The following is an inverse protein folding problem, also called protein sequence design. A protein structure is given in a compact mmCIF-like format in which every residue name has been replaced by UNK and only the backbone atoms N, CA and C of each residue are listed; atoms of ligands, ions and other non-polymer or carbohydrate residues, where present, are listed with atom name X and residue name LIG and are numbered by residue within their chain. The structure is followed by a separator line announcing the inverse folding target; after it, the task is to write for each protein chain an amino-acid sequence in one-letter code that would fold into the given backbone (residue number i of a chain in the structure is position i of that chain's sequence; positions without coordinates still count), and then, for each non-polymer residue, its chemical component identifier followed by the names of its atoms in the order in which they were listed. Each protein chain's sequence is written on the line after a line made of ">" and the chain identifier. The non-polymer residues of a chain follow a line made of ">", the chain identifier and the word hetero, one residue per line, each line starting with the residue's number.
data_IF_314402903713
#
_entry.id   IF_314402903713
#
_cell.length_a   1.000
_cell.length_b   1.000
_cell.length_c   1.000
_cell.angle_alpha   90.00
_cell.angle_beta   90.00
_cell.angle_gamma   90.00
#
_symmetry.space_group_name_H-M   'P 1'
#
loop_
_entity.id
_entity.type
_entity.pdbx_description
1 polymer ?
#
# COMPACT_ATOMS: atom_id res chain seq x y z
N UNK A 1 -9.53 4.67 34.93
CA UNK A 1 -9.81 3.72 33.50
C UNK A 1 -8.47 4.40 32.60
N UNK A 2 -7.65 3.46 31.99
CA UNK A 2 -6.45 3.74 31.45
C UNK A 2 -7.61 3.40 29.35
N UNK A 3 -6.85 4.82 29.01
CA UNK A 3 -7.63 4.61 27.38
C UNK A 3 -5.91 4.24 26.66
N UNK A 4 -6.11 3.42 26.26
CA UNK A 4 -4.97 2.57 25.54
C UNK A 4 -5.41 2.26 23.77
N UNK A 5 -4.58 2.49 22.77
CA UNK A 5 -4.56 1.90 21.80
C UNK A 5 -4.12 0.20 21.27
N UNK A 6 -4.60 0.07 20.16
CA UNK A 6 -3.88 -1.22 19.97
C UNK A 6 -3.67 -1.59 18.48
N UNK A 7 -3.03 -1.95 17.35
CA UNK A 7 -2.74 -2.63 16.27
C UNK A 7 -3.94 -4.19 16.54
N UNK A 8 -4.92 -3.94 15.63
CA UNK A 8 -5.68 -4.89 15.70
C UNK A 8 -5.47 -6.03 14.58
N UNK A 9 -5.70 -5.32 13.16
CA UNK A 9 -5.17 -6.46 12.45
C UNK A 9 -3.97 -5.52 11.36
N UNK A 10 -3.62 -6.19 10.83
CA UNK A 10 -2.50 -5.90 9.93
C UNK A 10 -2.59 -7.10 8.43
N UNK A 11 -2.46 -5.91 6.84
CA UNK A 11 -2.53 -6.91 5.58
C UNK A 11 -1.79 -6.19 4.86
N UNK A 12 -1.29 -6.97 3.77
CA UNK A 12 -0.53 -5.83 2.87
C UNK A 12 -1.49 -6.54 1.45
N UNK A 13 -1.78 -5.60 0.31
CA UNK A 13 -1.68 -5.70 -1.43
C UNK A 13 -0.55 -5.48 -1.98
N UNK A 14 0.01 -6.27 -3.39
CA UNK A 14 1.27 -5.96 -3.71
C UNK A 14 0.74 -5.79 -4.96
N UNK A 15 1.08 -5.12 -6.13
CA UNK A 15 1.19 -5.97 -7.59
C UNK A 15 2.60 -6.79 -8.34
N UNK A 16 1.64 -8.05 -8.30
CA UNK A 16 2.24 -8.54 -9.19
C UNK A 16 3.86 -9.04 -9.94
N UNK A 17 3.85 -7.86 -10.73
CA UNK A 17 5.25 -7.69 -10.88
C UNK A 17 5.98 -7.12 -10.26
N UNK A 18 7.44 -8.09 -10.32
CA UNK A 18 8.24 -7.83 -9.77
C UNK A 18 9.88 -7.22 -10.59
N UNK A 19 10.54 -5.65 -9.71
CA UNK A 19 11.86 -5.61 -10.70
C UNK A 19 12.87 -5.35 -9.68
N UNK A 20 13.75 -6.05 -10.21
CA UNK A 20 15.10 -6.25 -9.86
C UNK A 20 15.80 -5.11 -9.40
N UNK A 21 16.62 -5.44 -8.96
CA UNK A 21 17.82 -4.31 -8.89
C UNK A 21 18.71 -4.50 -10.00
N UNK A 22 19.03 -5.16 -11.20
CA UNK A 22 19.89 -5.44 -12.25
C UNK A 22 18.93 -4.30 -13.25
N UNK A 23 17.47 -4.86 -13.36
CA UNK A 23 16.81 -4.27 -14.33
C UNK A 23 16.65 -2.27 -13.94
N UNK A 24 16.17 -1.95 -12.92
CA UNK A 24 16.93 -0.60 -12.32
C UNK A 24 18.28 -0.20 -12.83
N UNK A 25 19.17 -0.89 -12.26
CA UNK A 25 20.83 -0.70 -12.56
C UNK A 25 20.97 -0.33 -14.40
N UNK A 26 20.00 -1.20 -15.00
CA UNK A 26 20.16 -0.69 -16.76
C UNK A 26 19.97 0.37 -17.07
N UNK A 27 19.08 1.23 -16.15
CA UNK A 27 18.61 2.46 -16.64
C UNK A 27 18.88 3.38 -16.15
N UNK A 28 20.08 3.22 -15.16
CA UNK A 28 20.52 4.17 -14.10
C UNK A 28 21.98 3.64 -14.07
N UNK A 29 22.65 5.15 -13.91
CA UNK A 29 24.30 4.90 -14.16
C UNK A 29 25.02 4.22 -12.56
N UNK A 30 24.39 3.04 -12.32
CA UNK A 30 24.40 2.13 -10.66
C UNK A 30 24.87 0.87 -10.87
N UNK A 31 25.14 0.32 -9.61
CA UNK A 31 25.37 -1.17 -9.80
C UNK A 31 24.37 -1.72 -9.05
N UNK A 32 23.40 -2.76 -9.21
CA UNK A 32 22.77 -3.19 -8.57
C UNK A 32 23.15 -4.20 -7.06
N UNK A 33 24.42 -4.24 -7.19
CA UNK A 33 25.34 -4.57 -5.40
C UNK A 33 24.96 -3.28 -4.81
N UNK A 34 24.99 -2.07 -5.54
CA UNK A 34 25.02 -0.70 -4.59
C UNK A 34 24.14 -0.89 -4.35
N UNK A 35 23.31 -0.74 -4.81
CA UNK A 35 21.43 -0.68 -4.36
C UNK A 35 21.03 -1.42 -3.46
N UNK A 36 21.36 -2.85 -3.52
CA UNK A 36 21.39 -3.88 -2.41
C UNK A 36 21.67 -3.48 -1.15
N UNK A 37 23.16 -3.18 -0.99
CA UNK A 37 23.96 -2.18 0.06
C UNK A 37 23.55 -1.30 0.83
N UNK A 38 22.75 -0.37 0.12
CA UNK A 38 22.40 1.26 0.14
C UNK A 38 20.63 0.58 0.96
N UNK A 39 20.27 -0.23 0.26
CA UNK A 39 18.42 0.10 0.52
C UNK A 39 18.01 -1.73 1.55
N UNK A 40 19.17 -2.68 0.84
CA UNK A 40 18.68 -4.31 1.70
C UNK A 40 17.84 -4.27 0.58
N UNK A 41 17.34 -4.24 -0.07
CA UNK A 41 16.41 -4.26 -0.97
C UNK A 41 16.55 -5.15 -2.54
N UNK A 42 16.52 -6.59 -3.06
CA UNK A 42 17.10 -6.91 -3.95
C UNK A 42 16.15 -6.24 -4.91
N UNK A 43 14.56 -6.69 -5.12
CA UNK A 43 13.54 -6.80 -5.68
C UNK A 43 12.31 -5.84 -5.32
N UNK A 44 11.39 -5.56 -6.04
CA UNK A 44 9.92 -4.85 -5.18
C UNK A 44 8.67 -5.03 -6.29
N UNK A 45 7.80 -5.01 -6.09
CA UNK A 45 6.85 -5.38 -6.65
C UNK A 45 6.59 -3.54 -7.27
N UNK A 46 6.10 -3.62 -8.85
CA UNK A 46 5.86 -2.28 -9.41
C UNK A 46 4.37 -2.82 -9.95
N UNK A 47 3.47 -1.48 -9.98
CA UNK A 47 2.51 -1.41 -10.77
C UNK A 47 2.32 -0.93 -11.45
N UNK A 48 1.63 -1.98 -12.62
CA UNK A 48 1.41 -1.23 -13.93
C UNK A 48 0.40 -0.77 -14.57
N UNK A 49 0.52 -0.16 -15.73
CA UNK A 49 -0.22 1.20 -15.67
C UNK A 49 -2.24 0.65 -15.54
N UNK A 50 -2.00 -0.62 -15.18
CA UNK A 50 -3.70 -0.80 -15.10
C UNK A 50 -3.79 -1.00 -13.80
N UNK A 51 -2.75 -0.92 -13.03
CA UNK A 51 -3.15 -1.49 -11.23
C UNK A 51 -3.34 0.30 -10.87
N UNK A 52 -4.62 0.30 -9.63
CA UNK A 52 -4.57 1.73 -9.17
C UNK A 52 -4.10 1.90 -7.78
N UNK A 53 -3.58 2.40 -7.08
CA UNK A 53 -3.19 2.45 -6.04
C UNK A 53 -4.46 2.92 -4.77
N UNK A 54 -5.75 3.19 -5.27
CA UNK A 54 -6.39 2.88 -4.00
C UNK A 54 -7.19 1.52 -4.27
N UNK A 55 -7.42 0.92 -4.93
CA UNK A 55 -7.72 -0.59 -5.27
C UNK A 55 -6.69 -1.64 -4.39
N UNK A 56 -5.11 -1.36 -4.83
CA UNK A 56 -4.28 -2.36 -4.15
C UNK A 56 -4.66 -1.58 -2.25
N UNK A 57 -4.96 -0.20 -2.22
CA UNK A 57 -5.39 0.39 -0.62
C UNK A 57 -6.07 -0.14 -0.21
N UNK A 58 -7.49 -0.76 -0.98
CA UNK A 58 -8.52 -1.09 -0.71
C UNK A 58 -8.99 -2.69 -0.20
N UNK A 59 -7.86 -3.25 -0.99
CA UNK A 59 -7.06 -4.70 -0.83
C UNK A 59 -6.73 -5.34 0.31
N UNK A 60 -5.99 -4.43 0.58
CA UNK A 60 -4.75 -4.28 2.12
C UNK A 60 -6.27 -4.01 3.33
N UNK A 61 -6.42 -2.72 3.36
CA UNK A 61 -7.64 -2.31 3.95
C UNK A 61 -8.48 -3.59 4.27
N UNK A 62 -9.42 -4.09 3.42
CA UNK A 62 -10.40 -5.51 3.53
C UNK A 62 -9.51 -6.62 3.93
N UNK A 63 -8.45 -6.68 3.77
CA UNK A 63 -7.88 -7.80 4.44
C UNK A 63 -7.40 -7.62 5.58
N UNK A 64 -6.98 -6.50 6.47
CA UNK A 64 -6.93 -6.03 7.52
C UNK A 64 -8.21 -5.97 8.49
N UNK A 65 -9.12 -5.71 7.89
CA UNK A 65 -10.11 -5.52 8.74
C UNK A 65 -10.85 -7.05 8.91
N UNK A 66 -11.11 -7.63 8.24
CA UNK A 66 -11.12 -9.34 8.12
C UNK A 66 -10.30 -10.25 9.33
N UNK A 67 -9.32 -9.57 9.36
CA UNK A 67 -7.90 -10.25 10.31
C UNK A 67 -8.29 -9.73 11.69
N UNK A 68 -9.02 -8.40 11.71
CA UNK A 68 -9.15 -8.34 13.10
C UNK A 68 -10.25 -8.27 13.48
N UNK A 69 -11.68 -9.20 12.67
CA UNK A 69 -12.84 -9.09 12.76
C UNK A 69 -14.08 -8.09 12.75
N UNK A 70 -13.83 -6.93 12.57
CA UNK A 70 -14.14 -5.76 12.17
C UNK A 70 -14.75 -5.37 11.00
N UNK A 71 -15.93 -4.61 10.68
CA UNK A 71 -16.43 -4.49 9.78
C UNK A 71 -16.19 -3.11 9.25
N UNK A 72 -16.43 -2.79 8.59
CA UNK A 72 -16.11 -1.74 7.40
C UNK A 72 -16.67 -0.46 8.14
N UNK A 73 -18.11 -0.56 8.07
CA UNK A 73 -18.94 0.66 9.05
C UNK A 73 -19.07 0.84 10.34
N UNK A 74 -17.80 0.23 11.39
CA UNK A 74 -17.20 0.45 12.36
C UNK A 74 -15.94 1.27 12.63
N UNK A 75 -15.80 1.60 11.21
CA UNK A 75 -14.40 2.20 11.32
C UNK A 75 -14.84 3.98 11.32
N UNK A 76 -13.97 5.07 12.30
CA UNK A 76 -14.45 5.99 12.75
C UNK A 76 -13.76 6.91 11.30
N UNK A 77 -12.17 6.45 10.88
CA UNK A 77 -11.57 7.08 10.68
C UNK A 77 -10.59 6.19 9.09
N UNK A 78 -10.30 6.73 8.39
CA UNK A 78 -9.68 5.81 7.20
C UNK A 78 -8.71 7.12 6.96
N UNK A 79 -7.06 6.42 7.31
CA UNK A 79 -5.91 7.53 6.53
C UNK A 79 -5.30 6.13 5.50
N UNK A 80 -5.06 7.45 4.28
CA UNK A 80 -4.94 6.86 3.66
C UNK A 80 -3.01 7.86 3.14
N UNK A 81 -1.75 7.28 3.43
CA UNK A 81 -0.46 7.95 3.08
C UNK A 81 0.07 7.31 1.68
N UNK A 82 0.54 8.41 1.01
CA UNK A 82 0.80 8.29 -0.49
C UNK A 82 1.59 9.26 -1.02
N UNK A 83 2.94 9.10 -1.46
CA UNK A 83 3.27 10.21 -2.62
C UNK A 83 3.15 9.93 -3.92
N UNK A 84 2.45 8.86 -4.25
CA UNK A 84 1.51 8.17 -5.68
C UNK A 84 0.60 8.07 -5.98
N UNK A 85 -0.49 8.74 -5.32
CA UNK A 85 -1.91 9.10 -5.46
C UNK A 85 -2.39 8.43 -6.80
N UNK A 86 -3.13 8.24 -7.22
CA UNK A 86 -4.02 7.73 -8.32
C UNK A 86 -4.62 9.25 -8.74
N UNK A 87 -5.20 9.84 -8.53
CA UNK A 87 -4.98 12.32 -8.35
C UNK A 87 -4.64 12.73 -7.79
N UNK A 88 -4.87 13.67 -8.11
CA UNK A 88 -4.13 14.91 -7.64
C UNK A 88 -5.26 15.22 -6.76
N UNK A 89 -6.15 15.62 -7.02
CA UNK A 89 -7.77 15.67 -6.57
C UNK A 89 -8.69 14.83 -7.22
N UNK A 90 -9.91 14.09 -5.88
CA UNK A 90 -10.04 14.25 -4.84
C UNK A 90 -8.04 13.42 -3.87
N UNK A 91 -8.74 13.53 -2.79
CA UNK A 91 -7.13 12.52 -2.17
C UNK A 91 -7.90 11.04 -2.04
N UNK A 92 -6.56 10.39 -2.26
CA UNK A 92 -7.06 8.47 -1.87
C UNK A 92 -8.08 8.26 -0.97
N UNK A 93 -8.16 9.07 0.44
CA UNK A 93 -8.62 8.79 1.41
C UNK A 93 -10.19 8.34 0.80
N UNK A 94 -11.16 9.13 0.68
CA UNK A 94 -12.70 8.89 0.20
C UNK A 94 -12.84 7.74 -0.70
N UNK A 95 -11.68 7.54 -1.93
CA UNK A 95 -11.95 6.30 -3.07
C UNK A 95 -11.62 5.17 -2.32
N UNK A 96 -10.60 4.67 -0.73
CA UNK A 96 -10.52 3.60 -0.48
C UNK A 96 -11.23 3.41 0.34
N UNK A 97 -11.94 4.69 1.36
CA UNK A 97 -13.35 4.44 2.05
C UNK A 97 -14.18 3.83 1.19
N UNK A 98 -14.72 4.32 0.11
CA UNK A 98 -15.73 3.70 -0.32
C UNK A 98 -15.93 2.70 -0.88
N UNK A 99 -14.30 1.85 -1.49
CA UNK A 99 -14.18 0.65 -2.08
C UNK A 99 -14.01 -0.08 -0.75
N UNK A 100 -13.89 0.12 0.70
CA UNK A 100 -13.94 -1.11 1.63
C UNK A 100 -15.22 -1.07 1.98
N UNK A 101 -16.24 -0.02 1.71
CA UNK A 101 -17.53 0.46 2.20
C UNK A 101 -17.54 0.99 3.82
N UNK A 102 -16.52 1.64 3.92
CA UNK A 102 -16.73 2.42 5.31
C UNK A 102 -17.52 4.26 4.62
N UNK A 103 -18.84 3.62 4.79
CA UNK A 103 -20.18 4.94 4.47
C UNK A 103 -20.04 5.52 6.05
#
# INVERSE_FOLDING_TARGET
>A
MSLGSRIAGVAMALPERRVTNEQIAADLDVDATWIAKRTGTRERPWATSGERLSELAADAGRAALERAGIQPHELDLVLVATSTADEITPNAAPLVAGLIGAD
#
